data_IF_385847883255
#
_entry.id   IF_385847883255
#
_cell.length_a   1.000
_cell.length_b   1.000
_cell.length_c   1.000
_cell.angle_alpha   90.00
_cell.angle_beta   90.00
_cell.angle_gamma   90.00
#
_symmetry.space_group_name_H-M   'P 1'
#
loop_
_entity.id
_entity.type
_entity.pdbx_description
1 polymer ?
#
# COMPACT_ATOMS: atom_id res chain seq x y z
N UNK A 1 15.54 -8.56 -26.17
CA UNK A 1 14.74 -8.76 -24.96
C UNK A 1 15.95 -7.65 -24.05
N UNK A 2 15.34 -6.87 -23.10
CA UNK A 2 16.13 -5.84 -22.56
C UNK A 2 16.55 -6.53 -21.39
N UNK A 3 17.70 -6.53 -21.57
CA UNK A 3 19.15 -6.65 -20.71
C UNK A 3 18.47 -6.78 -18.93
N UNK A 4 18.01 -5.95 -18.54
CA UNK A 4 17.45 -5.50 -17.02
C UNK A 4 16.43 -6.71 -16.83
N UNK A 5 15.52 -7.17 -17.29
CA UNK A 5 14.29 -7.20 -17.58
C UNK A 5 14.67 -9.40 -17.65
N UNK A 6 15.44 -9.51 -18.31
CA UNK A 6 16.49 -10.91 -18.53
C UNK A 6 17.22 -11.10 -17.21
N UNK A 7 18.13 -10.33 -16.59
CA UNK A 7 18.52 -10.31 -15.30
C UNK A 7 17.83 -10.68 -14.50
N UNK A 8 16.57 -9.20 -14.15
CA UNK A 8 15.67 -9.95 -13.03
C UNK A 8 15.12 -11.34 -13.00
N UNK A 9 14.33 -11.75 -14.37
CA UNK A 9 13.13 -13.02 -14.58
C UNK A 9 14.98 -14.32 -14.21
N UNK A 10 16.15 -14.02 -14.46
CA UNK A 10 17.03 -15.79 -14.19
C UNK A 10 17.14 -15.71 -12.59
N UNK A 11 17.67 -14.32 -12.36
CA UNK A 11 17.97 -14.37 -10.50
C UNK A 11 16.66 -14.85 -9.69
N UNK A 12 15.45 -14.48 -9.78
CA UNK A 12 14.11 -14.58 -9.12
C UNK A 12 13.31 -16.07 -9.48
N UNK A 13 13.68 -16.56 -10.83
CA UNK A 13 12.71 -17.96 -11.29
C UNK A 13 12.94 -18.98 -10.40
N UNK A 14 13.90 -19.53 -9.57
CA UNK A 14 14.23 -20.62 -8.90
C UNK A 14 13.37 -20.01 -7.21
N UNK A 15 12.99 -18.55 -7.04
CA UNK A 15 12.67 -18.20 -5.98
C UNK A 15 10.92 -18.31 -5.81
N UNK A 16 10.27 -17.60 -7.15
CA UNK A 16 8.81 -17.55 -7.23
C UNK A 16 8.58 -17.92 -8.71
N UNK A 17 7.26 -18.09 -8.35
CA UNK A 17 6.70 -18.56 -9.93
C UNK A 17 6.87 -17.76 -10.72
N UNK A 18 6.55 -18.22 -11.96
CA UNK A 18 6.72 -17.48 -13.06
C UNK A 18 5.72 -16.34 -13.59
N UNK A 19 4.62 -16.36 -12.70
CA UNK A 19 4.03 -15.57 -13.02
C UNK A 19 3.94 -14.36 -12.16
N UNK A 20 4.48 -14.81 -10.66
CA UNK A 20 5.01 -13.48 -9.71
C UNK A 20 6.49 -12.61 -10.46
N UNK A 21 7.39 -13.75 -10.83
CA UNK A 21 8.54 -12.98 -11.35
C UNK A 21 8.25 -12.16 -12.45
N UNK A 22 7.11 -11.91 -13.32
CA UNK A 22 7.16 -11.49 -14.20
C UNK A 22 6.21 -10.20 -13.78
N UNK A 23 5.17 -10.31 -12.76
CA UNK A 23 5.09 -9.49 -12.50
C UNK A 23 5.99 -8.08 -11.39
N UNK A 24 6.36 -8.94 -10.97
CA UNK A 24 7.70 -8.30 -10.09
C UNK A 24 8.71 -7.36 -11.09
N UNK A 25 8.82 -7.98 -12.28
CA UNK A 25 9.65 -7.75 -13.21
C UNK A 25 8.72 -6.52 -13.98
N UNK A 26 8.07 -6.49 -13.69
CA UNK A 26 6.80 -5.01 -14.19
C UNK A 26 6.83 -3.96 -13.13
N UNK A 27 6.94 -4.22 -12.26
CA UNK A 27 6.42 -3.56 -10.74
C UNK A 27 7.98 -2.93 -11.03
N UNK A 28 9.30 -3.73 -10.98
CA UNK A 28 9.89 -2.65 -10.97
C UNK A 28 10.77 -2.27 -11.97
N UNK A 29 10.34 -2.37 -12.96
CA UNK A 29 10.81 -1.33 -14.32
C UNK A 29 9.40 -0.32 -14.46
N UNK A 30 8.17 -0.48 -14.16
CA UNK A 30 8.00 0.82 -14.38
C UNK A 30 8.11 1.83 -12.99
N UNK A 31 8.71 1.36 -12.27
CA UNK A 31 8.97 1.72 -10.67
C UNK A 31 10.27 2.92 -11.56
N UNK A 32 11.69 1.83 -11.69
CA UNK A 32 12.56 2.68 -12.32
C UNK A 32 12.69 3.18 -13.36
N UNK A 33 11.63 3.76 -14.58
CA UNK A 33 11.42 4.14 -15.63
C UNK A 33 10.34 5.11 -16.04
N UNK A 34 9.76 4.98 -14.88
CA UNK A 34 8.52 5.76 -14.64
C UNK A 34 7.74 6.02 -15.72
N UNK A 35 7.79 5.05 -16.62
CA UNK A 35 7.09 4.99 -17.86
C UNK A 35 5.80 3.41 -17.68
N UNK A 36 5.18 3.30 -19.09
CA UNK A 36 4.23 2.19 -18.90
C UNK A 36 5.77 0.85 -19.71
N UNK A 37 5.32 -0.17 -18.99
CA UNK A 37 5.63 -1.84 -18.98
C UNK A 37 5.44 -1.90 -20.32
N UNK A 38 4.84 -1.67 -21.43
CA UNK A 38 4.39 -2.33 -22.98
C UNK A 38 5.59 -1.48 -23.69
N UNK A 39 5.66 0.20 -23.21
CA UNK A 39 6.28 0.78 -24.21
C UNK A 39 7.70 0.08 -23.49
N UNK A 40 8.27 0.51 -22.31
CA UNK A 40 9.98 -0.13 -22.06
C UNK A 40 10.20 -1.66 -23.06
N UNK A 41 8.65 -2.86 -23.27
CA UNK A 41 9.05 -3.66 -23.69
C UNK A 41 9.41 -2.93 -24.94
N UNK A 42 8.58 -3.11 -25.87
CA UNK A 42 8.71 -1.84 -26.91
C UNK A 42 9.53 -1.37 -27.74
N UNK A 43 10.84 -1.03 -26.72
CA UNK A 43 12.33 -0.73 -27.16
C UNK A 43 11.84 1.03 -27.20
N UNK A 44 10.81 1.27 -27.23
CA UNK A 44 10.09 2.72 -27.06
C UNK A 44 11.08 3.86 -25.74
N UNK A 45 11.35 2.92 -24.79
CA UNK A 45 12.43 3.78 -23.74
C UNK A 45 13.39 3.07 -23.33
N UNK A 46 15.01 3.64 -23.97
CA UNK A 46 16.26 2.90 -23.18
C UNK A 46 16.47 3.02 -22.54
N UNK A 47 16.80 2.28 -21.51
CA UNK A 47 17.51 2.64 -20.39
C UNK A 47 18.96 3.41 -20.88
N UNK A 48 19.32 4.23 -20.34
CA UNK A 48 20.41 4.80 -20.21
C UNK A 48 21.19 5.19 -18.71
N UNK A 49 22.18 4.41 -18.24
CA UNK A 49 22.73 4.72 -17.55
C UNK A 49 23.55 3.42 -16.19
N UNK A 50 24.43 3.77 -15.61
CA UNK A 50 24.46 2.73 -14.60
C UNK A 50 24.01 2.56 -13.26
N UNK A 51 23.41 3.60 -13.16
CA UNK A 51 22.50 3.85 -11.72
C UNK A 51 21.72 2.84 -12.04
N UNK A 52 21.07 2.78 -13.03
CA UNK A 52 19.66 1.79 -12.96
C UNK A 52 20.46 0.42 -12.55
N UNK A 53 21.50 0.07 -13.18
CA UNK A 53 22.22 -1.24 -12.81
C UNK A 53 21.70 -1.58 -11.54
N UNK A 54 22.68 -0.22 -10.94
CA UNK A 54 22.72 -0.81 -9.50
C UNK A 54 21.50 -0.58 -8.56
N UNK A 55 20.78 0.16 -8.67
CA UNK A 55 19.72 -0.17 -8.52
C UNK A 55 18.44 -1.32 -8.19
N UNK A 56 18.75 -1.76 -9.88
CA UNK A 56 17.71 -3.14 -10.18
C UNK A 56 18.81 -4.34 -9.19
N UNK A 57 19.99 -4.46 -9.13
CA UNK A 57 21.10 -5.39 -8.61
C UNK A 57 20.91 -5.13 -6.64
N UNK A 58 20.34 -4.02 -6.09
CA UNK A 58 20.08 -3.42 -4.87
C UNK A 58 18.48 -4.37 -4.51
N UNK A 59 17.92 -4.30 -5.40
CA UNK A 59 16.19 -4.39 -5.47
C UNK A 59 16.27 -6.22 -5.17
N UNK A 60 16.80 -6.36 -6.42
CA UNK A 60 17.25 -8.54 -6.55
C UNK A 60 17.74 -8.65 -5.18
N UNK A 61 18.99 -8.56 -4.55
CA UNK A 61 19.72 -8.76 -3.17
C UNK A 61 18.49 -8.83 -2.59
N UNK A 62 17.54 -7.54 -2.11
CA UNK A 62 16.30 -7.90 -1.02
C UNK A 62 15.38 -8.45 -1.53
N UNK A 63 14.95 -8.87 -2.74
CA UNK A 63 13.91 -10.10 -3.03
C UNK A 63 14.36 -11.38 -2.34
N UNK A 64 15.54 -11.50 -3.15
CA UNK A 64 16.30 -12.87 -2.60
C UNK A 64 16.40 -13.03 -1.06
N UNK A 65 16.40 -12.02 -0.31
CA UNK A 65 16.22 -12.02 1.26
C UNK A 65 14.83 -12.19 1.09
N UNK A 66 13.74 -12.03 0.71
CA UNK A 66 12.18 -12.35 0.87
C UNK A 66 11.66 -11.00 1.50
N UNK A 67 12.19 -10.16 1.20
CA UNK A 67 11.79 -8.43 1.73
C UNK A 67 10.51 -8.37 0.22
N UNK A 68 9.05 -8.09 0.78
CA UNK A 68 8.38 -7.89 0.30
C UNK A 68 8.24 -6.88 -0.88
N UNK A 69 8.13 -6.42 -2.04
CA UNK A 69 8.57 -5.79 -3.21
C UNK A 69 8.06 -4.24 -2.98
N UNK A 70 6.91 -4.37 -2.55
CA UNK A 70 6.38 -2.48 -1.69
C UNK A 70 7.29 -1.95 -0.92
N UNK A 71 7.60 -3.23 0.07
CA UNK A 71 8.69 -2.32 1.21
C UNK A 71 10.03 -2.06 0.49
N UNK A 72 10.55 -2.89 -0.44
CA UNK A 72 11.90 -2.43 -1.70
C UNK A 72 11.85 -1.11 -2.06
N UNK A 73 10.45 -0.79 -2.26
CA UNK A 73 10.37 0.18 -2.92
C UNK A 73 9.56 1.50 -2.19
N UNK A 74 9.09 1.52 -0.94
CA UNK A 74 8.51 2.35 -0.26
C UNK A 74 7.65 2.97 -0.56
N UNK A 75 6.57 2.08 -1.53
CA UNK A 75 5.20 2.53 -2.23
C UNK A 75 4.63 1.23 -2.73
N UNK A 76 3.25 1.80 -2.40
CA UNK A 76 2.42 0.56 -3.35
C UNK A 76 1.40 1.62 -3.99
N UNK A 77 0.49 0.75 -4.91
CA UNK A 77 -0.96 1.69 -5.34
C UNK A 77 -1.96 1.11 -4.97
N UNK A 78 -3.11 1.61 -4.35
CA UNK A 78 -4.28 1.45 -3.46
C UNK A 78 -5.18 2.21 -4.26
N UNK A 79 -6.21 1.62 -5.37
CA UNK A 79 -7.00 2.61 -6.45
C UNK A 79 -6.29 3.81 -7.10
N UNK A 80 -6.17 4.79 -7.19
CA UNK A 80 -5.92 5.80 -7.77
C UNK A 80 -4.55 6.03 -6.76
N UNK A 81 -4.54 5.82 -5.86
CA UNK A 81 -3.65 6.41 -4.40
C UNK A 81 -2.37 5.74 -3.97
N UNK A 82 -1.65 7.25 -4.34
CA UNK A 82 -0.20 6.24 -3.98
C UNK A 82 0.42 6.21 -2.89
N UNK A 83 0.38 4.97 -1.90
CA UNK A 83 0.72 4.88 -0.90
C UNK A 83 2.11 4.50 -0.28
N UNK A 84 2.62 5.24 0.55
CA UNK A 84 4.20 5.83 0.90
C UNK A 84 3.76 3.53 2.60
N UNK A 85 4.38 2.72 1.88
CA UNK A 85 4.46 1.89 2.69
C UNK A 85 5.79 1.92 3.55
N UNK A 86 6.24 1.01 4.48
CA UNK A 86 7.34 0.73 5.41
C UNK A 86 6.83 -0.81 6.56
N UNK A 87 8.59 -1.44 6.87
CA UNK A 87 7.84 -2.50 7.82
C UNK A 87 6.95 -2.38 8.97
N UNK A 88 6.60 -1.30 9.20
CA UNK A 88 5.61 -0.60 10.70
C UNK A 88 4.52 -0.11 10.10
N UNK A 89 4.11 -0.92 8.74
CA UNK A 89 2.23 -0.59 8.41
C UNK A 89 2.29 -1.91 7.55
N UNK A 90 1.12 -2.68 7.30
CA UNK A 90 0.55 -3.43 6.58
C UNK A 90 0.63 -3.11 5.21
N UNK A 91 1.22 -3.95 4.19
CA UNK A 91 1.25 -3.45 2.97
C UNK A 91 -0.45 -3.56 2.30
N UNK A 92 -1.07 -2.55 2.14
CA UNK A 92 -2.31 -2.69 1.51
C UNK A 92 -2.57 -3.69 0.58
N UNK A 93 -3.87 -4.51 0.86
CA UNK A 93 -4.54 -5.95 0.18
C UNK A 93 -5.21 -5.68 -1.07
N UNK A 94 -5.70 -6.19 -2.13
CA UNK A 94 -6.57 -6.02 -3.34
C UNK A 94 -8.21 -6.13 -2.38
N UNK A 95 -7.86 -7.25 -1.25
CA UNK A 95 -9.21 -7.66 -0.82
C UNK A 95 -9.80 -6.64 -0.39
N UNK A 96 -9.19 -4.97 0.70
CA UNK A 96 -9.50 -4.47 1.30
C UNK A 96 -9.81 -3.24 0.17
N UNK A 97 -9.59 -3.55 -1.24
CA UNK A 97 -10.13 -2.45 -2.07
C UNK A 97 -11.74 -2.63 -2.12
N UNK A 98 -12.21 -4.37 -1.76
CA UNK A 98 -13.67 -4.59 -2.33
C UNK A 98 -14.23 -4.22 -0.82
N UNK A 99 -13.89 -4.29 0.29
CA UNK A 99 -14.59 -3.30 1.46
C UNK A 99 -14.61 -2.05 1.66
N UNK A 100 -13.98 -0.93 1.35
CA UNK A 100 -13.86 0.41 0.82
C UNK A 100 -15.03 0.31 -0.52
N UNK A 101 -15.00 -0.04 -1.42
CA UNK A 101 -16.02 -0.23 -2.25
C UNK A 101 -17.48 -1.17 -1.91
N UNK A 102 -17.61 -1.64 -0.96
CA UNK A 102 -18.61 -2.12 -0.16
C UNK A 102 -19.89 -0.49 0.38
N UNK A 103 -18.60 -0.21 1.23
CA UNK A 103 -18.92 0.99 2.13
C UNK A 103 -19.50 2.03 1.26
N UNK A 104 -18.82 2.44 0.07
CA UNK A 104 -19.20 3.61 -0.91
C UNK A 104 -19.97 3.39 -1.49
N UNK A 105 -20.98 2.23 -1.98
CA UNK A 105 -21.98 1.80 -2.57
C UNK A 105 -22.99 1.61 -1.46
N UNK A 106 -22.88 1.29 -0.35
CA UNK A 106 -23.78 1.12 0.97
C UNK A 106 -24.25 2.30 1.44
N UNK A 107 -23.50 3.66 1.01
CA UNK A 107 -23.92 4.97 1.99
C UNK A 107 -25.04 5.83 1.00
N UNK A 108 -26.03 6.28 1.63
CA UNK A 108 -26.56 7.32 1.49
C UNK A 108 -26.44 8.63 2.11
N UNK A 109 -25.76 8.86 2.81
CA UNK A 109 -25.57 9.96 3.52
C UNK A 109 -24.63 10.74 2.73
N UNK A 110 -24.81 12.25 2.57
CA UNK A 110 -23.95 13.39 1.90
C UNK A 110 -22.60 13.46 2.12
N UNK A 111 -22.74 13.49 3.71
CA UNK A 111 -21.18 14.28 4.63
C UNK A 111 -21.21 13.84 6.03
N UNK A 112 -20.76 12.34 5.44
CA UNK A 112 -20.94 11.03 6.54
C UNK A 112 -19.74 11.42 7.29
N UNK A 113 -19.84 11.05 8.71
CA UNK A 113 -18.91 10.89 9.79
C UNK A 113 -18.00 9.55 9.58
N UNK A 114 -16.54 9.12 9.18
CA UNK A 114 -16.22 7.96 9.03
C UNK A 114 -14.70 7.43 10.05
N UNK A 115 -14.79 6.60 10.36
CA UNK A 115 -13.82 5.85 11.09
C UNK A 115 -13.25 4.39 11.24
N UNK A 116 -11.50 4.78 10.77
CA UNK A 116 -10.76 3.89 10.40
C UNK A 116 -10.05 3.08 11.46
N UNK A 117 -10.61 2.41 12.17
CA UNK A 117 -9.66 1.84 13.19
C UNK A 117 -8.53 1.00 12.62
N UNK A 118 -7.54 0.87 13.31
CA UNK A 118 -6.03 0.33 12.93
C UNK A 118 -5.26 0.64 11.72
N UNK A 119 -5.70 2.12 11.41
CA UNK A 119 -5.50 2.81 10.19
C UNK A 119 -3.87 3.07 9.37
N UNK A 120 -3.45 2.24 9.85
CA UNK A 120 -2.13 1.63 9.30
C UNK A 120 -1.11 2.59 8.65
N UNK A 121 -1.21 2.31 7.44
CA UNK A 121 -0.98 3.12 6.05
C UNK A 121 -1.52 4.47 5.52
N UNK A 122 -3.16 4.00 6.28
CA UNK A 122 -4.26 5.19 6.21
C UNK A 122 -5.01 5.00 4.34
N UNK A 123 -4.32 3.64 4.32
CA UNK A 123 -4.84 3.14 2.31
C UNK A 123 -7.07 3.50 2.69
N UNK A 124 -7.37 2.48 3.75
CA UNK A 124 -8.65 2.41 3.91
C UNK A 124 -9.47 4.24 3.53
N UNK A 125 -9.22 4.75 4.96
CA UNK A 125 -9.14 6.13 5.75
C UNK A 125 -8.87 7.31 4.12
N UNK A 126 -7.88 6.97 3.58
CA UNK A 126 -7.73 7.69 2.18
C UNK A 126 -8.93 7.85 0.55
N UNK A 127 -8.99 6.41 0.58
CA UNK A 127 -9.88 5.67 -0.13
C UNK A 127 -11.30 6.49 0.23
N UNK A 128 -11.51 6.54 1.17
CA UNK A 128 -12.78 6.69 1.45
C UNK A 128 -12.98 8.31 1.14
N UNK A 129 -11.89 8.83 1.15
CA UNK A 129 -12.12 10.65 1.43
C UNK A 129 -12.27 10.75 0.21
N UNK A 130 -11.30 9.85 -0.72
CA UNK A 130 -11.07 9.83 -2.24
C UNK A 130 -12.39 10.10 -3.12
N UNK A 131 -13.31 8.83 -2.58
CA UNK A 131 -14.56 8.29 -3.52
C UNK A 131 -15.88 9.56 -2.69
N UNK A 132 -15.45 10.19 -1.08
CA UNK A 132 -16.40 10.10 -0.59
C UNK A 132 -16.11 11.80 0.13
N UNK A 133 -15.77 13.11 -1.20
CA UNK A 133 -15.36 14.21 -0.97
C UNK A 133 -15.71 15.17 0.12
N UNK A 134 -17.15 14.90 0.34
CA UNK A 134 -17.87 15.45 1.78
C UNK A 134 -17.79 14.96 2.99
N UNK A 135 -17.09 13.19 3.22
CA UNK A 135 -17.11 12.89 4.32
C UNK A 135 -16.35 13.67 5.15
N UNK A 136 -16.54 13.24 6.55
CA UNK A 136 -15.32 13.49 7.01
C UNK A 136 -14.66 12.75 8.37
N UNK A 137 -13.53 11.92 7.76
CA UNK A 137 -12.76 10.82 7.80
C UNK A 137 -11.83 10.49 8.65
N UNK A 138 -11.76 10.15 9.58
CA UNK A 138 -10.64 10.15 10.64
C UNK A 138 -10.02 8.43 10.60
N UNK A 139 -8.78 8.39 11.03
CA UNK A 139 -8.30 7.13 11.26
C UNK A 139 -7.58 7.27 12.28
N UNK A 140 -7.57 5.97 13.27
CA UNK A 140 -6.74 5.59 14.74
C UNK A 140 -5.73 4.56 14.93
N UNK A 141 -4.26 4.09 14.94
CA UNK A 141 -3.49 3.35 15.16
C UNK A 141 -2.69 3.55 16.80
N UNK A 142 -2.65 2.51 17.09
CA UNK A 142 -1.95 2.29 18.49
C UNK A 142 -0.63 2.63 18.19
N UNK A 143 0.07 2.39 16.95
CA UNK A 143 1.29 2.34 16.61
C UNK A 143 1.47 3.89 16.09
N UNK A 144 2.38 4.91 16.70
CA UNK A 144 3.09 5.85 16.26
C UNK A 144 3.53 6.25 14.47
N UNK A 145 4.52 4.77 14.38
CA UNK A 145 4.73 4.51 13.07
C UNK A 145 4.09 4.35 12.10
N UNK A 146 2.62 3.68 12.46
CA UNK A 146 1.30 4.03 11.48
C UNK A 146 0.74 5.42 10.99
N UNK A 147 0.09 6.19 12.15
CA UNK A 147 0.00 7.53 12.25
C UNK A 147 1.01 8.19 11.40
N UNK A 148 2.17 8.11 11.75
CA UNK A 148 3.47 9.54 10.80
C UNK A 148 3.30 8.97 9.52
N UNK A 149 3.05 7.75 9.07
CA UNK A 149 2.75 7.14 7.65
C UNK A 149 1.60 7.50 6.87
N UNK A 150 0.39 7.05 7.23
CA UNK A 150 -0.67 7.51 7.31
C UNK A 150 -1.09 9.28 7.04
N UNK A 151 -0.82 9.88 8.24
CA UNK A 151 -0.44 11.42 8.05
C UNK A 151 0.63 11.97 6.59
N UNK A 152 2.13 11.24 6.14
CA UNK A 152 2.78 11.19 5.17
C UNK A 152 1.95 10.98 3.90
N UNK A 153 0.91 10.29 3.87
CA UNK A 153 -0.20 9.17 2.69
C UNK A 153 -1.03 10.18 2.50
N UNK A 154 -1.52 11.00 3.67
CA UNK A 154 -2.59 12.12 3.19
C UNK A 154 -2.06 13.12 2.71
N UNK A 155 -1.23 13.65 2.77
CA UNK A 155 0.18 14.49 2.53
C UNK A 155 0.59 14.48 0.91
N UNK A 156 0.93 13.61 0.67
CA UNK A 156 1.39 13.18 -0.97
C UNK A 156 0.00 12.99 -1.45
N UNK A 157 -1.20 12.73 -1.23
CA UNK A 157 -2.22 12.23 -1.95
C UNK A 157 -3.17 13.77 -1.70
N UNK A 158 -2.69 14.68 -0.64
CA UNK A 158 -3.78 15.76 -0.39
C UNK A 158 -5.51 15.70 -0.39
N UNK A 159 -5.00 14.54 0.82
CA UNK A 159 -6.62 14.18 1.25
C UNK A 159 -6.73 15.12 2.77
N UNK A 160 -7.32 15.71 2.70
CA UNK A 160 -7.85 15.92 4.89
C UNK A 160 -8.35 14.52 5.41
N UNK A 161 -7.72 14.33 6.25
CA UNK A 161 -8.15 12.66 6.50
C UNK A 161 -7.27 13.06 8.00
N UNK A 162 -8.32 13.18 9.41
CA UNK A 162 -7.71 13.41 10.61
C UNK A 162 -6.92 11.75 11.17
N UNK A 163 -5.26 11.73 11.69
CA UNK A 163 -4.75 10.77 11.78
C UNK A 163 -4.85 10.85 13.36
N UNK A 164 -4.90 10.17 14.48
CA UNK A 164 -4.51 10.14 15.69
C UNK A 164 -3.99 8.62 16.33
N UNK A 165 -2.93 8.64 17.08
CA UNK A 165 -2.81 7.70 18.19
C UNK A 165 -3.55 7.04 19.18
N UNK A 166 -3.83 6.24 19.25
CA UNK A 166 -5.19 5.72 20.31
C UNK A 166 -5.13 4.29 20.30
N UNK A 167 -5.15 3.50 21.26
CA UNK A 167 -5.12 2.00 22.12
C UNK A 167 -6.30 1.85 22.01
N UNK A 168 -7.22 1.29 21.09
CA UNK A 168 -8.90 0.90 21.00
C UNK A 168 -9.01 0.45 22.38
N UNK A 169 -7.93 -0.45 23.04
CA UNK A 169 -8.55 -1.01 24.37
C UNK A 169 -9.18 0.07 25.18
N UNK A 170 -8.32 1.39 25.07
CA UNK A 170 -9.22 2.36 26.00
C UNK A 170 -10.25 2.86 25.27
N UNK A 171 -11.45 2.41 24.45
CA UNK A 171 -12.45 2.72 23.88
C UNK A 171 -13.58 3.63 24.95
N UNK A 172 -13.51 2.78 26.08
CA UNK A 172 -14.19 4.10 26.62
C UNK A 172 -13.99 5.11 27.38
N UNK A 173 -12.72 5.84 26.70
CA UNK A 173 -12.67 7.19 27.14
C UNK A 173 -13.26 7.94 25.51
N UNK A 174 -13.66 7.43 24.81
CA UNK A 174 -14.03 8.16 23.42
C UNK A 174 -15.18 8.25 23.09
N UNK A 175 -15.86 9.28 22.33
CA UNK A 175 -17.38 9.44 22.05
C UNK A 175 -17.36 8.73 20.56
N UNK A 176 -17.81 7.85 20.47
CA UNK A 176 -18.12 6.86 19.40
C UNK A 176 -19.20 7.84 18.55
N UNK A 177 -20.04 7.92 19.14
CA UNK A 177 -21.27 8.16 18.93
C UNK A 177 -21.67 9.37 17.59
N UNK A 178 -20.07 9.83 17.61
CA UNK A 178 -20.11 10.66 16.23
C UNK A 178 -19.87 10.39 14.91
N UNK A 179 -19.93 9.03 14.97
CA UNK A 179 -19.53 8.20 13.90
C UNK A 179 -20.70 7.31 13.12
N UNK A 180 -20.99 7.87 11.64
CA UNK A 180 -22.30 6.86 10.82
C UNK A 180 -21.69 5.79 10.73
N UNK A 181 -20.02 5.76 10.59
CA UNK A 181 -19.35 4.45 9.60
C UNK A 181 -18.32 3.95 10.64
N UNK A 182 -17.84 3.08 11.05
CA UNK A 182 -16.69 2.66 11.67
C UNK A 182 -16.18 1.18 10.78
N UNK A 183 -14.95 1.67 10.50
CA UNK A 183 -14.44 0.14 9.83
C UNK A 183 -13.39 0.30 10.24
N UNK A 184 -12.82 -1.09 10.01
CA UNK A 184 -11.48 -1.91 10.25
C UNK A 184 -11.15 -2.89 9.78
N UNK A 185 -9.82 -3.01 9.30
CA UNK A 185 -9.31 -4.22 8.82
C UNK A 185 -8.12 -4.60 9.32
N UNK A 186 -8.54 -5.50 10.64
CA UNK A 186 -7.66 -5.84 11.97
C UNK A 186 -7.03 -6.76 11.74
N UNK A 187 -5.89 -7.08 12.44
CA UNK A 187 -4.93 -8.20 12.66
C UNK A 187 -5.98 -9.31 12.71
N UNK A 188 -5.73 -9.99 12.05
CA UNK A 188 -6.64 -11.90 12.16
C UNK A 188 -5.64 -12.96 11.84
N UNK A 189 -4.57 -13.19 11.48
CA UNK A 189 -3.96 -14.50 11.27
C UNK A 189 -3.55 -14.56 12.69
N UNK A 190 -3.68 -16.33 12.64
CA UNK A 190 -3.39 -16.42 14.43
C UNK A 190 -1.99 -16.81 14.39
N UNK A 191 -1.61 -16.48 15.42
CA UNK A 191 0.03 -16.80 16.47
C UNK A 191 0.69 -17.83 16.25
N UNK A 192 -0.27 -18.98 15.91
CA UNK A 192 0.48 -20.95 14.91
C UNK A 192 0.50 -20.76 13.70
N UNK A 193 -0.13 -19.62 12.52
CA UNK A 193 0.14 -19.66 10.91
C UNK A 193 1.32 -17.93 11.18
N UNK A 194 1.44 -17.60 12.01
CA UNK A 194 2.36 -16.57 12.23
C UNK A 194 4.10 -17.30 11.74
N UNK A 195 3.96 -18.69 12.23
CA UNK A 195 5.38 -19.34 12.31
C UNK A 195 5.68 -19.95 10.92
N UNK A 196 4.69 -20.08 10.17
CA UNK A 196 4.87 -20.80 9.04
C UNK A 196 5.02 -19.95 7.79
N UNK A 197 5.02 -18.59 7.80
CA UNK A 197 4.92 -16.94 7.08
C UNK A 197 6.41 -16.86 7.35
#
# INVERSE_FOLDING_TARGET
>A
MNSTIQYIQEELKDLYPNTEVWAISKIIMEYLFKEDYHKILAGLVIPTGNQIDRKVYEIVKRLKNHEPIQYILGETIFFDLKISVNPGVLIPRPETEELVQWIVESISLSSPAILDIGTGSGCIALALKWFLKNANVSGLDYSEVAIRTARQNAKINKLDVSFFYTDIKDWRLKDWHNYDIIVSNPPYILEKEKLEM
#
